data_IF_527094320758
#
_entry.id   IF_527094320758
#
_cell.length_a   1.000
_cell.length_b   1.000
_cell.length_c   1.000
_cell.angle_alpha   90.00
_cell.angle_beta   90.00
_cell.angle_gamma   90.00
#
_symmetry.space_group_name_H-M   'P 1'
#
loop_
_entity.id
_entity.type
_entity.pdbx_description
1 polymer ?
#
# COMPACT_ATOMS: atom_id res chain seq x y z
N UNK A 1 -19.41 16.72 0.56
CA UNK A 1 -18.67 15.43 0.59
C UNK A 1 -16.96 16.11 -0.24
N UNK A 2 -15.63 15.64 0.33
CA UNK A 2 -14.73 15.70 -0.57
C UNK A 2 -14.15 14.34 -1.19
N UNK A 3 -13.91 14.35 -2.28
CA UNK A 3 -12.57 13.72 -3.41
C UNK A 3 -11.16 14.24 -2.70
N UNK A 4 -10.01 13.81 -2.07
CA UNK A 4 -8.69 14.01 -2.06
C UNK A 4 -7.60 12.67 -2.76
N UNK A 5 -7.41 13.40 -4.56
CA UNK A 5 -6.75 12.79 -5.18
C UNK A 5 -5.45 13.05 -4.60
N UNK A 6 -4.40 11.87 -4.34
CA UNK A 6 -3.40 12.34 -4.12
C UNK A 6 -2.26 11.59 -4.98
N UNK A 7 -0.78 11.75 -5.08
CA UNK A 7 0.15 10.85 -5.36
C UNK A 7 1.10 11.24 -4.37
N UNK A 8 2.48 10.51 -3.82
CA UNK A 8 3.83 10.95 -3.55
C UNK A 8 4.85 10.05 -4.25
N UNK A 9 5.97 10.72 -4.17
CA UNK A 9 7.17 10.35 -4.49
C UNK A 9 8.44 9.93 -3.68
N UNK A 10 8.96 9.00 -3.71
CA UNK A 10 9.69 8.52 -2.32
C UNK A 10 11.06 8.46 -2.65
N UNK A 11 12.13 8.95 -1.52
CA UNK A 11 13.10 8.21 -1.77
C UNK A 11 13.87 6.61 -0.69
N UNK A 12 14.64 6.27 -0.94
CA UNK A 12 14.79 4.78 -0.74
C UNK A 12 16.55 4.79 -0.22
N UNK A 13 16.70 4.01 0.14
CA UNK A 13 18.31 3.89 0.99
C UNK A 13 19.24 3.58 -0.56
N UNK A 14 20.25 4.46 -0.65
CA UNK A 14 21.00 3.71 -1.47
C UNK A 14 22.48 3.26 -1.22
N UNK A 15 22.92 2.34 -1.72
CA UNK A 15 24.69 2.04 -1.62
C UNK A 15 24.99 1.60 -2.84
N UNK A 16 26.32 1.90 -3.23
CA UNK A 16 27.07 1.83 -3.79
C UNK A 16 27.16 0.33 -4.25
N UNK A 17 27.20 -0.39 -2.79
CA UNK A 17 27.54 -1.74 -2.87
C UNK A 17 26.59 -2.61 -3.34
N UNK A 18 26.69 -3.19 -4.32
CA UNK A 18 25.46 -4.07 -5.28
C UNK A 18 24.60 -4.65 -4.05
N UNK A 19 23.51 -5.29 -3.44
CA UNK A 19 22.54 -6.08 -2.90
C UNK A 19 22.88 -5.51 -1.39
N UNK A 20 23.59 -4.75 -0.90
CA UNK A 20 23.85 -4.14 0.30
C UNK A 20 22.38 -3.28 0.88
N UNK A 21 21.77 -4.05 1.77
CA UNK A 21 20.29 -3.70 1.91
C UNK A 21 20.16 -3.35 3.44
N UNK A 22 21.71 -3.41 4.29
CA UNK A 22 22.16 -2.27 5.18
C UNK A 22 21.05 -0.78 5.44
N UNK A 23 21.67 -0.36 4.46
CA UNK A 23 21.11 1.16 4.50
C UNK A 23 19.48 1.42 4.17
N UNK A 24 18.93 0.31 4.17
CA UNK A 24 17.64 0.77 4.43
C UNK A 24 16.62 0.76 5.69
N UNK A 25 16.08 1.20 6.19
CA UNK A 25 15.52 1.23 7.33
C UNK A 25 13.97 0.42 7.62
N UNK A 26 13.79 -0.07 8.12
CA UNK A 26 12.99 -1.48 7.90
C UNK A 26 11.79 -0.93 8.66
N UNK A 27 11.61 1.27 9.25
CA UNK A 27 10.32 1.18 9.85
C UNK A 27 9.67 2.36 8.85
N UNK A 28 10.94 2.72 8.19
CA UNK A 28 10.66 3.35 7.29
C UNK A 28 11.27 3.00 5.88
N UNK A 29 11.20 2.43 4.71
CA UNK A 29 11.93 2.17 3.35
C UNK A 29 12.04 2.90 2.67
N UNK A 30 10.67 3.73 2.62
CA UNK A 30 10.41 4.60 1.17
C UNK A 30 9.68 5.99 2.36
N UNK A 31 10.72 6.64 2.20
CA UNK A 31 10.52 7.90 2.93
C UNK A 31 10.01 9.22 1.56
N UNK A 32 8.84 10.02 2.08
CA UNK A 32 8.57 10.79 1.37
C UNK A 32 9.22 12.05 0.85
N UNK A 33 9.21 12.62 -0.61
CA UNK A 33 10.40 13.47 -1.08
C UNK A 33 9.21 14.36 -2.12
N UNK A 34 7.64 13.81 -2.58
CA UNK A 34 7.21 14.76 -2.80
C UNK A 34 5.43 14.73 -2.76
N UNK A 35 4.85 14.92 -2.54
CA UNK A 35 3.07 14.78 -2.19
C UNK A 35 2.64 16.05 -3.05
N UNK A 36 1.69 15.29 -4.13
CA UNK A 36 0.90 16.16 -4.95
C UNK A 36 -0.21 15.71 -4.66
N UNK A 37 -1.47 16.59 -4.71
CA UNK A 37 -2.91 16.74 -4.50
C UNK A 37 -3.50 17.20 -4.93
N UNK A 38 -5.07 17.14 -5.17
CA UNK A 38 -6.03 17.48 -6.00
C UNK A 38 -7.34 17.48 -4.96
N UNK A 39 -7.80 18.74 -4.63
CA UNK A 39 -8.93 18.41 -3.79
C UNK A 39 -9.79 18.94 -4.78
N UNK A 40 -11.44 17.74 -4.74
CA UNK A 40 -12.50 17.49 -5.63
C UNK A 40 -13.82 17.72 -4.77
N UNK A 41 -14.95 18.35 -5.26
CA UNK A 41 -15.98 18.56 -4.85
C UNK A 41 -16.96 17.24 -5.11
N UNK A 42 -18.09 17.11 -4.70
CA UNK A 42 -18.86 15.74 -5.16
C UNK A 42 -19.14 15.62 -6.78
N UNK A 43 -19.41 16.63 -7.14
CA UNK A 43 -19.71 16.75 -8.39
C UNK A 43 -17.94 16.59 -9.31
N UNK A 44 -17.00 16.54 -8.70
CA UNK A 44 -15.85 16.45 -9.57
C UNK A 44 -14.96 17.47 -9.52
N UNK A 45 -15.35 18.72 -9.60
CA UNK A 45 -14.87 19.69 -10.01
C UNK A 45 -13.45 20.11 -8.80
N UNK A 46 -12.49 20.47 -9.52
CA UNK A 46 -11.77 20.20 -8.88
C UNK A 46 -11.46 22.15 -8.16
N UNK A 47 -11.39 21.96 -6.40
CA UNK A 47 -11.55 22.81 -5.76
C UNK A 47 -10.29 23.91 -5.44
N UNK A 48 -8.97 22.62 -5.06
CA UNK A 48 -7.69 23.05 -5.15
C UNK A 48 -6.66 21.96 -4.88
N UNK A 49 -5.31 23.17 -5.22
CA UNK A 49 -4.16 21.77 -5.38
C UNK A 49 -3.56 22.08 -4.38
N UNK A 50 -2.49 21.01 -3.98
CA UNK A 50 -1.35 20.97 -2.78
C UNK A 50 -0.07 20.34 -4.14
N UNK A 51 0.97 21.03 -3.80
CA UNK A 51 2.34 20.41 -4.07
C UNK A 51 3.26 20.73 -2.97
N UNK A 52 4.08 19.90 -2.54
CA UNK A 52 5.14 20.39 -1.85
C UNK A 52 6.06 19.05 -2.30
N UNK A 53 7.45 19.58 -2.28
CA UNK A 53 8.66 18.96 -1.76
C UNK A 53 8.97 18.58 -0.68
N UNK A 54 9.44 17.31 0.06
CA UNK A 54 9.89 17.21 1.20
C UNK A 54 11.06 17.23 1.36
N UNK A 55 11.56 17.31 2.50
CA UNK A 55 13.42 17.29 2.73
C UNK A 55 13.75 16.08 3.29
N UNK A 56 14.11 14.89 2.61
CA UNK A 56 14.32 14.01 3.23
C UNK A 56 15.53 13.94 4.98
N UNK A 57 14.93 13.45 5.55
CA UNK A 57 15.63 13.06 6.92
C UNK A 57 16.80 11.28 7.09
N UNK A 58 15.55 10.42 6.23
CA UNK A 58 15.87 9.49 6.78
C UNK A 58 17.20 8.81 5.55
N UNK A 59 17.05 8.92 4.31
CA UNK A 59 17.75 9.00 3.15
C UNK A 59 18.25 10.19 2.73
N UNK A 60 19.83 10.79 3.47
CA UNK A 60 20.05 11.92 2.95
C UNK A 60 20.50 12.24 1.49
N UNK A 61 20.97 10.84 0.89
CA UNK A 61 21.45 10.76 -0.69
C UNK A 61 19.73 10.25 -1.17
N UNK A 62 19.63 11.43 -2.31
CA UNK A 62 18.68 10.47 -3.26
C UNK A 62 19.18 9.35 -4.04
N UNK A 63 18.37 8.66 -4.39
CA UNK A 63 18.62 7.80 -4.63
C UNK A 63 18.92 7.78 -6.18
N UNK A 64 20.22 7.79 -7.21
CA UNK A 64 20.01 7.61 -8.41
C UNK A 64 18.78 7.61 -9.78
N UNK A 65 18.30 6.12 -9.36
CA UNK A 65 16.96 5.85 -10.04
C UNK A 65 15.62 6.82 -9.52
N UNK A 66 15.72 7.04 -8.59
CA UNK A 66 14.75 8.07 -8.17
C UNK A 66 15.40 9.60 -8.60
N UNK A 67 16.02 9.88 -8.61
CA UNK A 67 16.87 11.19 -9.70
C UNK A 67 16.42 11.46 -11.02
N UNK A 68 16.73 10.27 -11.41
CA UNK A 68 16.19 9.74 -13.21
C UNK A 68 14.68 10.12 -13.68
N UNK A 69 14.09 9.13 -12.13
CA UNK A 69 13.08 9.16 -12.86
C UNK A 69 11.92 10.48 -12.92
N UNK A 70 12.20 10.93 -11.45
CA UNK A 70 11.59 12.05 -11.02
C UNK A 70 12.06 13.88 -11.34
N UNK A 71 13.47 13.67 -11.73
CA UNK A 71 14.08 14.46 -12.19
C UNK A 71 14.31 15.99 -11.31
N UNK A 72 14.37 15.17 -9.88
CA UNK A 72 14.33 15.89 -8.87
C UNK A 72 15.61 15.90 -8.60
N UNK A 73 16.61 17.23 -7.82
CA UNK A 73 17.72 16.71 -7.01
C UNK A 73 17.92 17.11 -5.74
N UNK A 74 18.95 16.62 -5.25
CA UNK A 74 19.02 16.69 -3.22
C UNK A 74 18.70 17.77 -2.79
N UNK A 75 19.63 18.96 -3.62
CA UNK A 75 19.72 20.75 -3.71
C UNK A 75 17.94 21.35 -3.52
N UNK A 76 17.17 20.61 -4.37
CA UNK A 76 15.68 21.04 -4.61
C UNK A 76 14.93 20.07 -3.41
N UNK A 77 15.47 19.03 -2.62
CA UNK A 77 14.58 18.67 -1.44
C UNK A 77 15.35 19.28 -0.22
N UNK A 78 16.89 19.68 -0.35
CA UNK A 78 17.57 20.17 1.13
C UNK A 78 16.85 21.35 1.41
N UNK A 79 16.43 22.14 0.46
CA UNK A 79 15.59 23.42 0.38
C UNK A 79 14.30 23.73 0.53
N UNK A 80 13.29 22.17 0.78
CA UNK A 80 12.00 22.20 1.04
C UNK A 80 12.02 21.96 2.54
N UNK A 81 10.59 21.98 3.08
CA UNK A 81 10.04 21.74 4.36
C UNK A 81 10.13 20.20 4.30
N UNK A 82 10.22 20.28 6.26
CA UNK A 82 10.07 18.92 6.67
C UNK A 82 8.98 18.25 6.48
N UNK A 83 9.01 17.01 6.36
CA UNK A 83 7.87 16.12 6.41
C UNK A 83 6.88 16.49 7.49
N UNK A 84 7.59 16.66 8.99
CA UNK A 84 6.06 17.08 9.41
C UNK A 84 5.26 18.36 9.24
N UNK A 85 5.87 19.58 8.90
CA UNK A 85 5.41 20.35 8.54
C UNK A 85 4.31 20.42 7.40
N UNK A 86 5.53 19.93 6.31
CA UNK A 86 4.19 19.79 4.93
C UNK A 86 3.02 18.34 5.43
N UNK A 87 3.26 17.65 6.48
CA UNK A 87 1.56 16.80 7.27
C UNK A 87 1.04 17.80 7.78
N UNK A 88 1.07 18.73 8.26
CA UNK A 88 -0.08 19.93 8.80
C UNK A 88 -0.53 20.52 7.97
N UNK A 89 0.16 21.38 6.81
CA UNK A 89 -0.26 21.50 5.86
C UNK A 89 -1.04 20.43 4.68
N UNK A 90 -0.62 19.05 5.00
CA UNK A 90 -1.53 18.26 4.45
C UNK A 90 -3.10 17.82 5.20
N UNK A 91 -2.83 17.52 6.26
CA UNK A 91 -3.98 17.91 7.28
C UNK A 91 -4.98 18.95 7.40
N UNK A 92 -4.39 20.46 6.88
CA UNK A 92 -5.06 21.52 6.59
C UNK A 92 -6.28 21.32 5.32
N UNK A 93 -5.62 21.00 4.51
CA UNK A 93 -6.10 20.44 3.08
C UNK A 93 -6.92 19.21 3.47
N UNK A 94 -6.97 18.63 3.73
CA UNK A 94 -7.89 17.38 4.15
C UNK A 94 -9.37 18.10 4.78
N UNK A 95 -9.70 19.39 5.24
CA UNK A 95 -10.44 19.79 6.38
C UNK A 95 -11.19 19.87 5.33
N UNK A 96 -12.90 19.73 6.15
CA UNK A 96 -14.36 19.90 5.71
C UNK A 96 -15.23 18.82 6.16
N UNK A 97 -16.41 18.53 5.79
CA UNK A 97 -17.56 17.97 6.57
C UNK A 97 -16.93 16.08 6.10
N UNK A 98 -16.37 16.13 5.05
CA UNK A 98 -16.03 14.26 5.00
C UNK A 98 -15.11 14.54 3.67
N UNK A 99 -13.98 14.05 3.95
CA UNK A 99 -12.98 13.35 2.71
C UNK A 99 -12.69 12.48 2.69
N UNK A 100 -12.33 12.12 1.61
CA UNK A 100 -12.54 10.58 1.02
C UNK A 100 -11.33 10.43 0.27
N UNK A 101 -9.99 9.77 0.56
CA UNK A 101 -8.50 9.38 0.15
C UNK A 101 -8.81 8.82 -1.16
N UNK A 102 -8.14 8.98 -2.13
CA UNK A 102 -8.04 8.58 -3.60
C UNK A 102 -6.77 8.24 -4.02
N UNK A 103 -6.10 6.83 -4.93
CA UNK A 103 -4.97 7.15 -5.26
C UNK A 103 -4.86 6.29 -6.37
N UNK A 104 -3.98 6.33 -7.14
CA UNK A 104 -4.00 5.50 -8.52
C UNK A 104 -3.66 4.06 -7.70
N UNK A 105 -2.83 3.69 -6.61
CA UNK A 105 -2.71 1.91 -6.17
C UNK A 105 -2.65 2.42 -4.42
N UNK A 106 -2.79 1.37 -3.72
CA UNK A 106 -2.70 1.41 -2.61
C UNK A 106 -1.22 1.47 -2.04
N UNK A 107 -0.17 1.97 -2.61
CA UNK A 107 0.75 2.43 -1.89
C UNK A 107 1.38 3.44 -1.67
N UNK A 108 0.79 4.56 -1.89
CA UNK A 108 0.59 6.15 -1.30
C UNK A 108 0.12 5.66 -0.07
N UNK A 109 -1.10 5.26 -0.16
CA UNK A 109 -1.76 5.55 1.36
C UNK A 109 -0.79 4.32 2.35
N UNK A 110 -0.15 3.05 1.87
CA UNK A 110 0.74 2.21 3.05
C UNK A 110 1.60 3.43 3.33
N UNK A 111 2.50 4.28 2.73
CA UNK A 111 3.66 4.48 2.39
C UNK A 111 2.83 6.33 3.51
N UNK A 112 2.74 6.56 3.22
CA UNK A 112 1.74 7.83 3.91
C UNK A 112 1.77 7.14 5.41
N UNK A 113 1.00 6.17 5.56
CA UNK A 113 0.99 5.45 7.04
C UNK A 113 1.91 5.46 7.67
N UNK A 114 3.15 4.59 7.19
CA UNK A 114 4.22 4.34 7.09
C UNK A 114 5.63 5.53 8.17
N UNK A 115 5.18 6.81 6.99
CA UNK A 115 6.35 7.90 7.47
C UNK A 115 5.09 8.72 8.17
N UNK A 116 4.26 8.92 8.30
CA UNK A 116 3.51 9.30 9.61
C UNK A 116 3.57 8.60 11.18
N UNK A 117 4.19 7.51 11.02
CA UNK A 117 3.97 6.40 12.48
C UNK A 117 5.41 6.64 12.62
N UNK A 118 6.54 6.14 11.95
CA UNK A 118 7.91 6.44 12.02
C UNK A 118 8.05 8.10 12.53
N UNK A 119 7.79 9.23 12.11
CA UNK A 119 7.69 10.35 12.45
C UNK A 119 6.91 10.71 13.79
N UNK A 120 6.45 9.67 14.16
CA UNK A 120 5.19 9.65 15.49
C UNK A 120 4.20 10.69 15.49
N UNK A 121 4.01 10.82 14.25
CA UNK A 121 2.96 11.90 13.99
C UNK A 121 1.36 11.36 14.03
N UNK A 122 0.03 11.89 14.29
CA UNK A 122 -1.01 11.24 14.72
C UNK A 122 -1.61 11.36 13.77
N UNK A 123 -2.20 10.01 13.35
CA UNK A 123 -3.19 9.47 12.33
C UNK A 123 -4.78 9.76 12.29
N UNK A 124 -5.17 10.75 13.45
CA UNK A 124 -6.73 10.80 13.67
C UNK A 124 -7.08 11.70 13.00
N UNK A 125 -5.98 12.24 12.14
CA UNK A 125 -6.89 13.38 11.25
C UNK A 125 -6.92 12.92 9.30
N UNK A 126 -6.48 11.99 9.21
CA UNK A 126 -6.12 10.96 8.16
C UNK A 126 -7.64 10.35 7.97
N UNK A 127 -8.57 10.83 6.82
CA UNK A 127 -9.62 10.04 6.61
C UNK A 127 -9.48 8.40 6.31
N UNK A 128 -10.45 7.37 7.06
CA UNK A 128 -10.07 6.00 6.97
C UNK A 128 -11.01 5.54 6.25
N UNK A 129 -12.20 6.47 4.52
CA UNK A 129 -12.39 5.75 3.58
C UNK A 129 -11.28 6.01 2.62
N UNK A 130 -11.18 5.36 1.58
CA UNK A 130 -10.32 5.38 0.46
C UNK A 130 -10.47 4.83 -0.96
N UNK A 131 -10.16 5.05 -2.15
CA UNK A 131 -10.63 4.52 -3.59
C UNK A 131 -9.08 4.46 -3.99
N UNK A 132 -8.97 3.29 -4.37
CA UNK A 132 -8.21 2.57 -5.35
C UNK A 132 -8.51 2.61 -6.86
N UNK A 133 -8.35 3.33 -7.13
CA UNK A 133 -8.80 4.07 -8.83
C UNK A 133 -7.92 3.05 -9.56
N UNK A 134 -6.64 2.82 -9.59
CA UNK A 134 -5.88 1.55 -10.35
C UNK A 134 -7.37 0.18 -10.68
N UNK A 135 -7.80 -0.09 -9.48
CA UNK A 135 -8.64 -1.09 -9.33
C UNK A 135 -9.91 -1.11 -9.97
N UNK A 136 -10.52 0.23 -9.94
CA UNK A 136 -11.51 1.11 -10.70
C UNK A 136 -11.53 0.85 -12.33
N UNK A 137 -10.11 1.67 -12.56
CA UNK A 137 -9.73 1.39 -14.08
C UNK A 137 -10.10 0.27 -14.73
N UNK A 138 -8.53 -0.54 -14.02
CA UNK A 138 -8.38 -1.90 -14.62
C UNK A 138 -10.26 -2.84 -15.29
N UNK A 139 -10.93 -2.56 -14.13
CA UNK A 139 -12.53 -3.30 -14.38
C UNK A 139 -12.85 -2.44 -15.83
N UNK A 140 -13.04 -1.11 -15.44
CA UNK A 140 -14.02 -0.38 -16.36
C UNK A 140 -13.41 -0.31 -17.85
N UNK A 141 -11.73 -0.65 -18.03
CA UNK A 141 -10.94 -1.01 -19.13
C UNK A 141 -11.16 -2.28 -19.58
N UNK A 142 -11.88 -3.71 -18.75
CA UNK A 142 -12.17 -4.60 -19.08
C UNK A 142 -10.74 -5.18 -19.07
N UNK A 143 -9.97 -5.06 -18.25
CA UNK A 143 -8.67 -6.03 -17.98
C UNK A 143 -8.77 -7.26 -17.35
N UNK A 144 -7.90 -7.86 -17.47
CA UNK A 144 -8.29 -9.59 -17.03
C UNK A 144 -8.23 -9.87 -15.41
N UNK A 145 -8.64 -10.37 -14.70
CA UNK A 145 -8.75 -10.32 -13.02
C UNK A 145 -7.44 -10.84 -12.88
N UNK A 146 -6.71 -9.85 -12.09
CA UNK A 146 -5.49 -9.93 -11.39
C UNK A 146 -4.68 -9.25 -11.96
N UNK A 147 -4.63 -8.68 -13.32
CA UNK A 147 -3.76 -7.61 -13.99
C UNK A 147 -4.27 -6.48 -13.48
N UNK A 148 -3.55 -5.45 -12.77
CA UNK A 148 -3.45 -3.98 -13.08
C UNK A 148 -2.83 -3.39 -13.85
N UNK A 149 -3.49 -2.01 -14.29
CA UNK A 149 -3.29 -1.16 -15.22
C UNK A 149 -2.41 -0.13 -14.98
N UNK A 150 -1.26 0.36 -15.13
CA UNK A 150 -0.54 1.66 -14.54
C UNK A 150 -1.53 2.91 -14.85
N UNK A 151 -0.69 3.80 -14.68
CA UNK A 151 -1.60 4.90 -14.60
C UNK A 151 -1.56 5.75 -16.00
N UNK A 152 -0.10 6.02 -16.73
CA UNK A 152 -0.06 5.99 -17.71
C UNK A 152 -0.41 5.48 -19.23
N UNK A 153 -0.78 4.07 -19.18
CA UNK A 153 -1.69 3.23 -20.16
C UNK A 153 -2.83 3.45 -19.60
N UNK A 154 -3.74 3.66 -19.06
CA UNK A 154 -4.75 3.90 -18.58
C UNK A 154 -4.95 5.55 -18.72
N UNK A 155 -4.33 6.56 -19.20
CA UNK A 155 -4.71 7.93 -19.74
C UNK A 155 -4.21 7.93 -21.30
N UNK A 156 -3.43 6.91 -21.60
CA UNK A 156 -3.64 6.80 -23.05
C UNK A 156 -5.01 5.93 -23.37
N UNK A 157 -4.91 4.80 -22.82
CA UNK A 157 -6.27 4.28 -23.13
C UNK A 157 -7.94 4.77 -23.19
N UNK A 158 -7.77 5.81 -22.28
CA UNK A 158 -8.58 6.93 -21.90
C UNK A 158 -8.73 8.33 -22.71
N UNK A 159 -7.73 8.26 -23.81
CA UNK A 159 -7.15 9.68 -24.73
C UNK A 159 -7.33 11.13 -23.68
N UNK A 160 -6.69 10.65 -22.30
CA UNK A 160 -6.30 11.90 -22.00
C UNK A 160 -5.03 12.81 -22.24
N UNK A 161 -5.08 13.73 -22.65
CA UNK A 161 -4.01 14.75 -23.51
C UNK A 161 -3.27 14.53 -22.04
N UNK A 162 -2.02 14.15 -23.05
CA UNK A 162 -0.29 14.62 -22.45
C UNK A 162 -0.33 15.59 -21.72
N UNK A 163 -0.17 16.62 -20.74
CA UNK A 163 0.34 18.27 -20.12
C UNK A 163 1.84 17.71 -19.35
N UNK A 164 2.25 17.13 -19.08
CA UNK A 164 2.94 17.45 -18.21
C UNK A 164 3.43 15.02 -18.15
N UNK A 165 5.02 16.00 -17.36
CA UNK A 165 5.55 14.63 -17.03
C UNK A 165 5.23 13.61 -16.13
N UNK A 166 4.91 11.77 -15.94
CA UNK A 166 4.96 11.31 -14.88
C UNK A 166 6.23 11.49 -14.03
N UNK A 167 5.90 10.88 -12.69
CA UNK A 167 6.50 10.95 -11.71
C UNK A 167 7.00 12.04 -11.38
N UNK A 168 6.01 13.20 -11.65
CA UNK A 168 5.88 14.31 -10.75
C UNK A 168 4.78 14.13 -9.54
N UNK A 169 4.43 14.33 -8.68
CA UNK A 169 3.25 13.89 -7.76
C UNK A 169 2.07 14.38 -8.14
N UNK A 170 1.99 15.51 -8.59
CA UNK A 170 1.01 16.52 -8.52
C UNK A 170 0.85 16.08 -10.26
N UNK A 171 1.06 16.15 -10.89
CA UNK A 171 1.04 15.77 -12.50
C UNK A 171 -0.23 14.46 -12.38
N UNK A 172 0.90 13.45 -11.37
CA UNK A 172 -0.02 11.87 -11.67
C UNK A 172 -1.73 11.87 -10.47
N UNK A 173 -1.52 12.83 -9.92
CA UNK A 173 -2.79 13.21 -9.08
C UNK A 173 -3.35 13.99 -10.02
N UNK A 174 -3.37 15.43 -11.04
CA UNK A 174 -4.00 15.55 -11.63
C UNK A 174 -4.56 14.80 -13.10
N UNK A 175 -3.62 13.70 -13.68
CA UNK A 175 -3.99 12.70 -14.73
C UNK A 175 -4.74 11.49 -13.51
N UNK A 176 -4.84 10.82 -12.12
CA UNK A 176 -5.50 10.48 -11.52
C UNK A 176 -6.75 11.03 -11.57
N UNK A 177 -7.37 12.25 -11.41
CA UNK A 177 -8.10 13.16 -10.87
C UNK A 177 -9.17 12.77 -12.50
N UNK A 178 -8.57 13.20 -13.77
CA UNK A 178 -9.00 12.76 -14.92
C UNK A 178 -9.27 11.10 -15.24
N UNK A 179 -8.84 10.34 -15.02
CA UNK A 179 -8.94 9.24 -14.87
C UNK A 179 -10.31 9.15 -14.13
N UNK A 180 -10.40 9.37 -13.18
CA UNK A 180 -11.76 9.56 -11.80
C UNK A 180 -12.59 10.04 -12.69
N UNK A 181 -12.65 11.29 -13.11
CA UNK A 181 -13.76 11.60 -13.88
C UNK A 181 -13.99 11.19 -15.47
N UNK A 182 -13.48 10.42 -15.89
CA UNK A 182 -13.96 9.57 -17.06
C UNK A 182 -14.23 8.26 -16.78
N UNK A 183 -13.75 7.71 -15.72
CA UNK A 183 -14.59 6.16 -15.12
C UNK A 183 -15.61 6.65 -14.01
N UNK A 184 -15.90 7.45 -13.32
CA UNK A 184 -16.80 7.32 -12.40
C UNK A 184 -18.19 7.31 -12.48
N UNK A 185 -18.71 6.33 -11.77
CA UNK A 185 -19.71 5.58 -11.98
C UNK A 185 -20.48 5.45 -10.64
N UNK A 186 -21.86 5.03 -10.69
CA UNK A 186 -22.23 4.88 -9.47
C UNK A 186 -22.19 3.35 -8.33
N UNK A 187 -20.94 2.91 -9.15
CA UNK A 187 -20.02 1.62 -8.37
C UNK A 187 -19.39 2.09 -7.70
N UNK A 188 -18.51 3.18 -7.87
CA UNK A 188 -17.42 3.67 -7.21
C UNK A 188 -17.55 3.81 -6.01
N UNK A 189 -17.31 2.65 -4.77
CA UNK A 189 -17.81 2.47 -3.42
C UNK A 189 -16.03 2.84 -2.58
N UNK A 190 -16.34 3.83 -1.62
CA UNK A 190 -14.91 3.66 -0.63
C UNK A 190 -14.91 2.85 0.21
N UNK A 191 -13.79 2.43 0.39
CA UNK A 191 -13.10 0.95 0.80
C UNK A 191 -12.88 1.86 2.47
N UNK A 192 -13.23 1.20 3.55
CA UNK A 192 -12.44 1.37 4.92
C UNK A 192 -11.01 0.96 4.91
N UNK A 193 -10.06 1.83 5.33
CA UNK A 193 -8.01 2.11 5.66
C UNK A 193 -8.25 1.26 6.88
N UNK A 194 -8.20 0.05 7.48
CA UNK A 194 -7.59 -0.51 8.47
C UNK A 194 -6.30 -0.27 9.67
N UNK A 195 -5.68 0.63 7.98
CA UNK A 195 -3.92 0.44 8.58
C UNK A 195 -3.97 1.54 10.05
N UNK A 196 -5.11 2.20 10.55
CA UNK A 196 -4.91 2.89 11.61
C UNK A 196 -5.19 2.45 12.62
N UNK A 197 -6.23 1.09 12.40
CA UNK A 197 -6.65 0.17 13.90
C UNK A 197 -5.28 -0.27 14.33
N UNK A 198 -4.57 -0.02 15.59
CA UNK A 198 -3.57 -0.71 16.46
C UNK A 198 -3.72 -1.74 16.37
N UNK A 199 -2.31 -1.97 15.55
CA UNK A 199 -1.42 -3.24 15.05
C UNK A 199 -1.06 -3.49 17.06
N UNK A 200 -1.34 -2.66 17.90
CA UNK A 200 -1.29 -3.00 19.24
C UNK A 200 -2.42 -4.53 20.08
N UNK A 201 -3.46 -4.65 19.98
CA UNK A 201 -3.82 -5.90 20.22
C UNK A 201 -4.42 -6.72 19.04
N UNK A 202 -3.94 -7.07 17.66
CA UNK A 202 -4.49 -8.08 17.40
C UNK A 202 -3.59 -8.83 16.73
N UNK A 203 -2.04 -8.69 17.08
CA UNK A 203 -0.87 -9.85 16.82
C UNK A 203 -0.46 -10.15 18.00
N UNK A 204 -1.40 -10.72 18.71
CA UNK A 204 -0.65 -11.78 19.39
C UNK A 204 -0.16 -12.97 17.73
N UNK A 205 1.07 -12.49 17.46
CA UNK A 205 1.70 -13.58 17.04
C UNK A 205 1.14 -14.61 17.10
N UNK A 206 0.38 -15.39 16.15
CA UNK A 206 0.35 -16.99 16.55
C UNK A 206 1.54 -17.26 16.42
N UNK A 207 2.65 -17.23 16.80
CA UNK A 207 3.80 -18.60 17.43
C UNK A 207 3.37 -19.07 16.32
N UNK A 208 4.57 -19.59 15.24
CA UNK A 208 5.05 -20.25 13.96
C UNK A 208 4.83 -21.72 15.43
N UNK A 209 3.67 -21.96 15.44
CA UNK A 209 3.39 -23.63 16.23
C UNK A 209 4.29 -24.45 14.67
N UNK A 210 5.60 -24.72 15.09
CA UNK A 210 5.52 -25.98 14.49
C UNK A 210 5.37 -27.54 15.66
N UNK A 211 4.84 -28.39 14.08
CA UNK A 211 4.41 -29.45 13.92
C UNK A 211 5.71 -30.02 15.69
N UNK A 212 5.38 -30.59 16.77
CA UNK A 212 6.11 -31.74 17.52
C UNK A 212 5.88 -32.70 17.16
N UNK A 213 6.44 -33.28 15.83
CA UNK A 213 6.76 -34.61 14.96
C UNK A 213 6.93 -36.04 16.07
N UNK A 214 8.07 -35.74 16.99
CA UNK A 214 7.81 -36.71 17.78
C UNK A 214 7.00 -37.08 19.18
N UNK A 215 5.76 -35.96 19.44
CA UNK A 215 5.16 -35.98 20.27
C UNK A 215 3.62 -36.43 19.97
N UNK A 216 3.47 -35.87 18.21
CA UNK A 216 2.67 -36.69 17.44
C UNK A 216 2.68 -38.68 17.42
N UNK A 217 3.87 -38.60 17.00
CA UNK A 217 4.18 -40.49 16.59
C UNK A 217 4.17 -40.88 17.97
N UNK A 218 4.64 -40.91 18.99
CA UNK A 218 4.82 -40.88 20.20
C UNK A 218 2.62 -41.36 20.83
N UNK A 219 2.15 -40.25 20.67
CA UNK A 219 0.57 -40.76 20.72
C UNK A 219 -0.03 -41.56 20.33
N UNK A 220 0.22 -41.79 18.83
CA UNK A 220 0.11 -42.95 17.73
C UNK A 220 0.37 -44.26 18.92
N UNK A 221 1.72 -44.49 18.68
CA UNK A 221 2.51 -45.48 19.64
C UNK A 221 1.95 -45.94 20.64
N UNK A 222 1.18 -44.94 21.91
CA UNK A 222 0.93 -45.43 22.50
C UNK A 222 -0.82 -45.51 22.64
N UNK A 223 -1.51 -44.95 21.56
CA UNK A 223 -2.67 -44.86 20.82
C UNK A 223 -2.58 -46.77 20.70
N UNK A 224 -2.12 -47.13 19.77
CA UNK A 224 -2.09 -48.63 19.18
C UNK A 224 -0.84 -49.69 19.95
N UNK A 225 -0.11 -49.31 21.24
CA UNK A 225 0.66 -50.21 22.13
C UNK A 225 1.74 -50.65 21.31
N UNK A 226 2.52 -50.29 20.67
CA UNK A 226 3.35 -50.77 20.20
C UNK A 226 3.68 -49.25 18.45
N UNK A 227 5.78 -49.60 18.62
CA UNK A 227 6.25 -48.48 17.73
C UNK A 227 5.53 -48.26 16.39
N UNK A 228 5.62 -47.65 15.95
CA UNK A 228 5.19 -47.28 14.09
C UNK A 228 6.32 -47.42 13.55
N UNK A 229 6.27 -48.01 12.00
CA UNK A 229 6.84 -48.11 11.12
C UNK A 229 7.20 -46.51 10.54
N UNK A 230 8.37 -46.35 9.98
CA UNK A 230 9.12 -45.15 9.31
C UNK A 230 7.72 -45.00 8.22
N UNK A 231 7.60 -46.02 7.68
CA UNK A 231 6.22 -45.58 6.35
C UNK A 231 4.77 -45.15 7.21
N UNK A 232 4.29 -45.66 8.27
CA UNK A 232 3.80 -45.19 8.91
C UNK A 232 3.70 -43.62 9.41
N UNK A 233 4.88 -43.65 10.31
CA UNK A 233 5.99 -42.42 10.46
C UNK A 233 5.04 -41.38 9.29
N UNK A 234 5.71 -41.56 7.90
CA UNK A 234 5.20 -40.50 6.87
C UNK A 234 4.11 -40.32 6.73
N UNK A 235 2.88 -41.75 6.64
CA UNK A 235 1.93 -41.53 6.44
C UNK A 235 1.04 -40.82 7.30
N UNK A 236 1.06 -40.69 8.74
CA UNK A 236 1.05 -40.04 9.51
C UNK A 236 1.05 -38.37 9.02
N UNK A 237 2.71 -38.23 9.30
CA UNK A 237 2.94 -36.96 8.62
C UNK A 237 2.15 -36.40 7.40
N UNK A 238 1.78 -37.12 6.33
CA UNK A 238 1.28 -36.50 5.45
C UNK A 238 -0.32 -36.13 5.68
N UNK A 239 -0.85 -37.15 6.60
CA UNK A 239 -2.48 -37.02 6.73
C UNK A 239 -2.58 -36.00 7.31
N UNK A 240 -1.40 -35.45 8.50
CA UNK A 240 -1.60 -34.41 8.98
C UNK A 240 -1.63 -32.95 8.88
N UNK A 241 -0.72 -33.05 7.61
CA UNK A 241 -0.10 -31.61 6.60
C UNK A 241 -1.54 -31.48 5.53
N UNK A 242 -2.31 -32.54 5.13
CA UNK A 242 -3.47 -32.87 4.01
C UNK A 242 -4.65 -31.79 4.83
N UNK A 243 -4.79 -32.69 6.25
CA UNK A 243 -5.60 -32.28 6.91
C UNK A 243 -5.61 -30.36 7.32
N UNK A 244 -4.16 -30.34 7.78
CA UNK A 244 -3.85 -28.87 7.93
C UNK A 244 -4.31 -27.64 6.35
N UNK A 245 -4.26 -28.29 5.40
CA UNK A 245 -4.18 -27.29 4.36
C UNK A 245 -5.98 -27.58 4.00
N UNK A 246 -6.42 -28.03 4.77
CA UNK A 246 -8.19 -28.18 4.13
C UNK A 246 -8.64 -28.67 2.87
N UNK A 247 -7.65 -29.63 2.63
CA UNK A 247 -7.86 -29.99 1.05
C UNK A 247 -9.22 -31.10 0.77
N UNK A 248 -9.65 -31.68 1.80
CA UNK A 248 -10.98 -32.10 1.77
C UNK A 248 -12.00 -32.15 2.41
N UNK A 249 -12.17 -30.72 2.90
CA UNK A 249 -13.05 -30.18 3.78
C UNK A 249 -14.28 -30.04 2.26
N UNK A 250 -15.56 -30.48 2.92
CA UNK A 250 -16.68 -30.29 2.00
C UNK A 250 -17.30 -29.25 3.17
N UNK A 251 -18.08 -28.27 2.03
CA UNK A 251 -19.29 -27.46 2.80
C UNK A 251 -20.27 -28.04 3.39
N UNK A 252 -20.98 -27.52 4.52
CA UNK A 252 -22.29 -28.08 4.72
C UNK A 252 -23.80 -28.34 4.36
N UNK A 253 -23.32 -27.61 2.79
CA UNK A 253 -24.92 -26.86 1.89
C UNK A 253 -24.44 -28.44 0.58
N UNK A 254 -23.54 -29.34 0.89
CA UNK A 254 -23.91 -30.66 -0.17
C UNK A 254 -23.58 -31.98 0.06
N UNK A 255 -24.74 -32.08 1.62
CA UNK A 255 -25.49 -33.30 1.92
C UNK A 255 -27.09 -32.92 1.36
#
# INVERSE_FOLDING_TARGET
MNYIVFDLEFNQGYSPVKGDKSVINKNCPFEIIQLGAVKLNENLDTISTLERLIKPKVYPILHPFVADLTGLTIKDLNAAEPFQKVYEEFIEFLKGDKSILCTWGMADIKELFRNILYYKLDTFHIPNEYIDLQSYASKHLNRRKGFSIGLGAAVALLEIPFKEEFHDALADACYTTEVFRKIHNKKVEPKICLLHKNRRENTHRKEKCTIDNHGLIKQFEKMFNREMTEDEKSIIKLAYIMGRTNQFQIKNYDK
#
